data_IF_607870561284
#
_entry.id   IF_607870561284
#
_cell.length_a   1.000
_cell.length_b   1.000
_cell.length_c   1.000
_cell.angle_alpha   90.00
_cell.angle_beta   90.00
_cell.angle_gamma   90.00
#
_symmetry.space_group_name_H-M   'P 1'
#
loop_
_entity.id
_entity.type
_entity.pdbx_description
1 polymer ?
#
# COMPACT_ATOMS: atom_id res chain seq x y z
N UNK A 1 17.30 8.18 -27.73
CA UNK A 1 18.30 7.08 -26.85
C UNK A 1 17.64 6.37 -26.42
N UNK A 2 17.16 6.34 -25.89
CA UNK A 2 16.34 5.03 -24.39
C UNK A 2 15.24 4.11 -25.56
N UNK A 3 14.50 4.35 -25.88
CA UNK A 3 13.84 3.78 -27.08
C UNK A 3 15.32 2.95 -27.90
N UNK A 4 15.92 3.04 -28.31
CA UNK A 4 17.10 2.48 -29.43
C UNK A 4 17.95 1.33 -28.39
N UNK A 5 17.91 2.00 -27.29
CA UNK A 5 18.63 0.69 -26.17
C UNK A 5 17.79 -0.59 -25.62
N UNK A 6 16.50 0.01 -25.59
CA UNK A 6 15.68 -1.18 -25.95
C UNK A 6 15.45 -2.07 -26.52
N UNK A 7 15.16 -1.52 -28.00
CA UNK A 7 15.28 -2.16 -29.16
C UNK A 7 16.38 -3.11 -29.37
N UNK A 8 17.63 -2.08 -28.65
CA UNK A 8 18.45 -2.76 -29.01
C UNK A 8 18.95 -4.67 -28.13
N UNK A 9 18.48 -4.31 -27.11
CA UNK A 9 18.39 -5.15 -25.89
C UNK A 9 17.32 -6.67 -26.25
N UNK A 10 16.17 -5.85 -26.92
CA UNK A 10 15.53 -7.24 -27.12
C UNK A 10 16.61 -7.59 -28.44
N UNK A 11 16.65 -7.24 -29.42
CA UNK A 11 17.58 -8.36 -30.44
C UNK A 11 18.84 -8.63 -30.01
N UNK A 12 19.37 -8.47 -28.65
CA UNK A 12 20.43 -9.06 -28.65
C UNK A 12 20.70 -10.12 -27.22
N UNK A 13 19.70 -9.79 -27.20
CA UNK A 13 19.63 -10.56 -25.09
C UNK A 13 20.38 -9.61 -24.08
N UNK A 14 21.38 -8.28 -24.83
CA UNK A 14 22.08 -8.12 -23.76
C UNK A 14 21.88 -7.08 -22.69
N UNK A 15 22.03 -7.69 -21.28
CA UNK A 15 20.78 -6.64 -20.15
C UNK A 15 21.64 -5.20 -19.83
N UNK A 16 22.84 -4.86 -20.46
CA UNK A 16 23.22 -3.69 -20.43
C UNK A 16 22.83 -2.95 -21.04
N UNK A 17 22.17 -3.06 -22.24
CA UNK A 17 21.35 -2.30 -22.99
C UNK A 17 19.37 -1.79 -22.50
N UNK A 18 19.35 -2.83 -21.87
CA UNK A 18 18.38 -2.90 -20.52
C UNK A 18 18.70 -2.04 -19.69
N UNK A 19 19.62 -1.70 -18.93
CA UNK A 19 20.48 -0.77 -17.98
C UNK A 19 20.45 0.61 -18.61
N UNK A 20 21.08 0.72 -19.97
CA UNK A 20 20.88 1.83 -20.57
C UNK A 20 19.35 2.30 -20.54
N UNK A 21 18.91 1.74 -21.18
CA UNK A 21 17.34 2.12 -21.49
C UNK A 21 16.97 2.35 -20.10
N UNK A 22 17.41 1.71 -18.98
CA UNK A 22 16.69 1.92 -17.84
C UNK A 22 17.05 3.36 -17.55
N UNK A 23 18.21 3.76 -17.47
CA UNK A 23 19.00 4.69 -16.88
C UNK A 23 18.60 6.30 -17.86
N UNK A 24 17.98 5.73 -19.40
CA UNK A 24 17.34 6.82 -19.64
C UNK A 24 16.41 6.65 -19.89
N UNK A 25 15.37 6.30 -19.18
CA UNK A 25 13.44 6.51 -18.92
C UNK A 25 14.22 7.18 -17.24
N UNK A 26 14.61 6.81 -16.45
CA UNK A 26 14.75 7.80 -15.00
C UNK A 26 14.90 8.99 -15.14
N UNK A 27 15.93 10.09 -16.57
CA UNK A 27 16.36 11.02 -16.78
C UNK A 27 15.46 11.53 -17.65
N UNK A 28 14.13 10.62 -18.03
CA UNK A 28 12.89 11.90 -18.94
C UNK A 28 12.19 12.18 -18.21
N UNK A 29 11.59 13.13 -18.77
CA UNK A 29 10.29 14.39 -18.36
C UNK A 29 9.55 14.01 -19.37
N UNK A 30 8.93 13.52 -19.57
CA UNK A 30 8.01 13.27 -21.24
C UNK A 30 6.25 13.35 -20.72
N UNK A 31 5.55 14.05 -21.37
CA UNK A 31 3.87 13.73 -21.40
C UNK A 31 3.64 12.59 -21.71
N UNK A 32 4.04 11.54 -22.58
CA UNK A 32 4.00 10.35 -22.60
C UNK A 32 4.82 9.20 -21.87
N UNK A 33 4.40 8.46 -20.91
CA UNK A 33 5.61 7.31 -20.16
C UNK A 33 5.26 5.90 -21.04
N UNK A 34 6.15 5.23 -20.50
CA UNK A 34 6.08 3.62 -20.97
C UNK A 34 7.12 2.82 -20.15
N UNK A 35 6.43 1.76 -19.50
CA UNK A 35 7.14 0.33 -19.50
C UNK A 35 6.72 -0.67 -20.21
N UNK A 36 8.07 -1.28 -20.61
CA UNK A 36 8.25 -2.17 -21.86
C UNK A 36 10.12 -3.34 -21.10
N UNK A 37 9.77 -4.29 -20.73
CA UNK A 37 10.42 -4.83 -20.68
C UNK A 37 10.28 -6.74 -19.53
N UNK A 38 11.22 -6.82 -19.18
CA UNK A 38 11.18 -7.88 -17.96
C UNK A 38 11.29 -7.56 -16.82
N UNK A 39 10.62 -7.40 -16.13
CA UNK A 39 10.69 -6.36 -14.99
C UNK A 39 10.39 -7.06 -13.58
N UNK A 40 9.89 -7.46 -13.64
CA UNK A 40 8.74 -8.11 -11.77
C UNK A 40 9.44 -9.88 -11.67
N UNK A 41 10.09 -10.06 -10.85
CA UNK A 41 10.76 -11.42 -10.62
C UNK A 41 9.45 -12.25 -9.86
N UNK A 42 8.56 -11.44 -9.08
CA UNK A 42 7.68 -12.22 -8.28
C UNK A 42 7.44 -13.55 -8.64
N UNK A 43 6.91 -14.09 -9.76
CA UNK A 43 6.77 -15.30 -9.73
C UNK A 43 7.63 -16.26 -10.34
N UNK A 44 8.84 -15.94 -10.54
CA UNK A 44 10.34 -16.63 -10.16
C UNK A 44 10.39 -17.23 -8.97
N UNK A 45 10.13 -18.23 -8.73
CA UNK A 45 10.85 -19.22 -7.35
C UNK A 45 12.00 -18.72 -6.94
N UNK A 46 13.01 -18.35 -7.89
CA UNK A 46 14.02 -17.89 -7.17
C UNK A 46 14.26 -16.52 -7.32
N UNK A 47 13.43 -15.79 -7.52
CA UNK A 47 13.15 -14.78 -8.29
C UNK A 47 14.68 -13.70 -8.54
N UNK A 48 14.83 -14.12 -9.92
CA UNK A 48 15.80 -13.85 -10.50
C UNK A 48 15.30 -13.68 -12.46
N UNK A 49 14.53 -14.26 -12.57
CA UNK A 49 13.82 -14.09 -14.13
C UNK A 49 12.45 -13.38 -14.17
N UNK A 50 12.83 -12.11 -14.68
CA UNK A 50 11.66 -11.06 -14.87
C UNK A 50 10.39 -11.59 -15.74
N UNK A 51 9.20 -11.27 -15.48
CA UNK A 51 8.25 -11.40 -15.89
C UNK A 51 8.07 -10.18 -17.16
N UNK A 52 7.57 -10.72 -18.56
CA UNK A 52 7.45 -9.12 -19.55
C UNK A 52 6.23 -8.39 -19.01
N UNK A 53 6.63 -7.60 -18.88
CA UNK A 53 5.46 -6.35 -18.30
C UNK A 53 5.84 -5.29 -19.59
N UNK A 54 4.21 -4.94 -19.74
CA UNK A 54 4.24 -3.86 -20.97
C UNK A 54 2.75 -2.25 -20.53
N UNK A 55 3.15 -1.37 -20.39
CA UNK A 55 2.36 -0.12 -20.21
C UNK A 55 2.74 0.99 -21.05
N UNK A 56 1.59 1.63 -21.75
CA UNK A 56 1.72 3.14 -22.25
C UNK A 56 0.78 4.06 -21.28
N UNK A 57 1.41 5.02 -20.86
CA UNK A 57 0.55 6.15 -20.23
C UNK A 57 1.08 7.60 -20.45
N UNK A 58 0.06 8.72 -20.06
CA UNK A 58 0.55 9.46 -19.70
C UNK A 58 0.16 10.35 -18.66
N UNK A 59 0.90 11.60 -18.23
CA UNK A 59 0.96 12.71 -17.07
C UNK A 59 -0.66 12.75 -16.76
N UNK A 60 -0.97 12.47 -16.08
CA UNK A 60 -2.24 13.06 -15.17
C UNK A 60 -1.86 14.21 -14.06
N UNK A 61 -3.21 14.98 -13.81
CA UNK A 61 -3.25 15.94 -12.84
C UNK A 61 -2.59 15.06 -11.53
N UNK A 62 -1.29 15.57 -11.12
CA UNK A 62 -0.56 15.35 -9.84
C UNK A 62 -0.77 16.88 -9.10
N UNK A 63 -1.25 17.64 -9.14
CA UNK A 63 -1.11 18.68 -7.55
C UNK A 63 -1.32 18.63 -6.69
N UNK A 64 -2.28 17.33 -6.37
CA UNK A 64 -2.61 17.26 -4.78
C UNK A 64 -1.18 16.44 -4.08
N UNK A 65 -0.86 15.50 -5.08
CA UNK A 65 0.61 14.60 -4.55
C UNK A 65 1.38 15.53 -4.75
N UNK A 66 1.57 16.78 -5.30
CA UNK A 66 2.93 17.66 -5.26
C UNK A 66 2.47 18.56 -3.74
N UNK A 67 1.70 18.34 -3.63
CA UNK A 67 1.30 19.44 -2.02
C UNK A 67 1.82 18.65 -1.03
N UNK A 68 1.21 17.02 -1.12
CA UNK A 68 1.82 15.83 -0.01
C UNK A 68 2.97 16.23 -0.05
N UNK A 69 3.87 16.37 -1.28
CA UNK A 69 5.34 15.72 -1.33
C UNK A 69 6.19 16.83 -0.79
N UNK A 70 5.81 18.24 -0.93
CA UNK A 70 5.88 19.13 -0.34
C UNK A 70 5.92 19.62 0.79
N UNK A 71 5.10 19.13 1.56
CA UNK A 71 4.86 18.63 2.90
C UNK A 71 5.49 17.35 3.84
N UNK A 72 5.96 16.51 3.16
CA UNK A 72 6.80 15.38 3.09
C UNK A 72 7.16 15.45 4.76
N UNK A 73 8.31 16.70 5.02
CA UNK A 73 8.88 16.89 6.16
C UNK A 73 8.31 16.98 7.38
N UNK A 74 6.92 17.85 7.08
CA UNK A 74 6.11 17.99 7.97
C UNK A 74 5.18 16.60 8.54
N UNK A 75 5.36 15.70 7.79
CA UNK A 75 4.41 14.49 7.77
C UNK A 75 5.63 13.67 9.24
N UNK A 76 6.65 13.90 8.48
CA UNK A 76 7.67 13.21 9.29
C UNK A 76 7.93 13.54 10.67
N UNK A 77 7.91 14.78 11.05
CA UNK A 77 8.30 15.26 12.18
C UNK A 77 7.38 14.83 13.10
N UNK A 78 6.23 14.67 13.12
CA UNK A 78 4.78 14.30 13.15
C UNK A 78 4.64 12.74 13.78
N UNK A 79 5.44 12.28 13.17
CA UNK A 79 5.67 10.41 13.28
C UNK A 79 5.62 9.93 14.50
N UNK A 80 4.96 9.19 15.08
CA UNK A 80 4.67 8.93 16.13
C UNK A 80 5.94 7.84 17.28
N UNK A 81 6.49 7.55 15.78
CA UNK A 81 7.90 6.53 16.48
C UNK A 81 9.39 7.93 17.26
N UNK A 82 10.27 7.32 17.91
CA UNK A 82 11.40 8.12 18.04
C UNK A 82 12.11 8.76 17.26
N UNK A 83 12.56 10.35 17.42
CA UNK A 83 13.25 11.33 16.98
C UNK A 83 14.59 10.41 16.31
N UNK A 84 15.53 9.53 17.03
CA UNK A 84 16.50 9.04 16.18
C UNK A 84 15.53 8.27 14.75
N UNK A 85 14.78 7.52 15.07
CA UNK A 85 14.60 6.81 13.93
C UNK A 85 13.60 8.09 12.60
N UNK A 86 13.75 9.89 13.00
CA UNK A 86 12.78 10.26 11.95
C UNK A 86 14.29 10.99 11.15
N UNK A 87 14.01 11.38 10.04
CA UNK A 87 14.62 11.86 8.83
C UNK A 87 14.61 13.57 9.21
N UNK A 88 15.87 13.96 9.28
CA UNK A 88 15.81 15.71 9.67
C UNK A 88 15.93 16.26 8.27
N UNK A 89 15.74 15.74 7.15
CA UNK A 89 15.70 16.23 5.64
C UNK A 89 15.20 15.09 4.96
N UNK A 90 14.33 15.47 4.22
CA UNK A 90 13.66 14.71 3.24
C UNK A 90 14.13 14.91 1.80
N UNK A 91 14.32 14.85 1.19
CA UNK A 91 14.25 14.64 -0.52
C UNK A 91 13.31 14.54 -1.14
N UNK A 92 12.36 15.53 -1.52
CA UNK A 92 11.21 15.95 -2.44
C UNK A 92 10.74 14.15 -3.48
N UNK A 93 9.77 13.13 -2.53
CA UNK A 93 9.72 12.28 -3.39
C UNK A 93 9.04 12.68 -4.63
N UNK A 94 9.40 11.90 -5.60
CA UNK A 94 8.95 12.05 -6.94
C UNK A 94 8.04 10.79 -7.47
N UNK A 95 6.64 11.72 -7.58
CA UNK A 95 5.51 10.09 -7.50
C UNK A 95 4.94 10.85 -8.73
N UNK A 96 5.09 10.08 -9.75
CA UNK A 96 4.30 10.71 -11.39
C UNK A 96 2.91 10.21 -11.22
N UNK A 97 2.25 10.45 -11.22
CA UNK A 97 0.63 10.34 -11.42
C UNK A 97 0.24 10.28 -12.94
N UNK A 98 -0.31 8.85 -13.03
CA UNK A 98 -0.44 8.64 -14.82
C UNK A 98 -1.48 8.30 -15.06
N UNK A 99 -2.56 8.27 -16.23
CA UNK A 99 -3.12 7.67 -16.90
C UNK A 99 -3.55 6.36 -17.60
N UNK A 100 -3.36 5.39 -17.47
CA UNK A 100 -2.90 4.35 -18.60
C UNK A 100 -3.62 4.16 -19.78
N UNK A 101 -2.91 3.80 -21.02
CA UNK A 101 -3.75 3.70 -22.10
C UNK A 101 -3.62 2.25 -22.82
N UNK A 102 -2.60 1.42 -22.79
CA UNK A 102 -2.42 -0.44 -22.92
C UNK A 102 -1.74 -0.67 -21.47
N UNK A 103 -2.56 -1.61 -21.64
CA UNK A 103 -1.46 -2.98 -20.59
C UNK A 103 -1.39 -4.18 -21.22
N UNK A 104 -0.34 -4.71 -21.06
CA UNK A 104 -0.11 -6.12 -21.51
C UNK A 104 0.59 -6.99 -20.19
N UNK A 105 0.84 -8.54 -20.40
CA UNK A 105 1.97 -8.78 -19.66
C UNK A 105 1.50 -8.91 -17.99
N UNK A 106 2.24 -8.46 -17.43
CA UNK A 106 2.64 -8.38 -15.71
C UNK A 106 1.75 -7.34 -15.42
N UNK A 107 1.54 -6.28 -16.62
CA UNK A 107 1.11 -4.93 -16.04
C UNK A 107 -0.80 -5.07 -16.45
N UNK A 108 -1.44 -6.32 -17.10
CA UNK A 108 -2.82 -6.39 -17.32
C UNK A 108 -3.11 -7.73 -17.80
N UNK A 109 -4.44 -7.69 -17.30
CA UNK A 109 -5.40 -7.24 -17.44
C UNK A 109 -5.71 -7.18 -15.70
N UNK A 110 -4.69 -7.80 -15.12
CA UNK A 110 -4.68 -7.37 -13.57
C UNK A 110 -3.60 -6.13 -12.84
N UNK A 111 -4.08 -5.19 -13.19
CA UNK A 111 -2.61 -4.06 -13.23
C UNK A 111 -2.89 -3.50 -11.67
N UNK A 112 -1.26 -3.43 -11.44
CA UNK A 112 -0.77 -2.91 -10.00
C UNK A 112 -1.46 -1.60 -9.79
N UNK A 113 -1.62 -1.26 -8.78
CA UNK A 113 -2.10 0.59 -8.75
C UNK A 113 -0.92 1.37 -8.66
N UNK A 114 0.28 0.85 -8.26
CA UNK A 114 1.52 1.73 -8.56
C UNK A 114 2.43 0.66 -8.69
N UNK A 115 4.00 1.58 -9.53
CA UNK A 115 4.94 0.69 -9.39
C UNK A 115 6.28 1.55 -9.53
N UNK A 116 7.11 1.11 -8.61
CA UNK A 116 8.57 1.71 -8.66
C UNK A 116 9.17 0.91 -9.10
N UNK A 117 10.35 1.88 -9.97
CA UNK A 117 11.15 1.17 -11.39
C UNK A 117 12.26 2.18 -11.09
N UNK A 118 13.80 1.14 -11.79
CA UNK A 118 14.21 0.03 -12.08
C UNK A 118 14.44 -0.65 -10.67
N UNK A 119 14.16 -1.67 -10.92
CA UNK A 119 14.76 -2.77 -10.05
C UNK A 119 16.24 -3.29 -9.76
N UNK A 120 16.84 -2.59 -10.45
CA UNK A 120 18.75 -2.81 -10.23
C UNK A 120 18.54 -1.24 -8.94
N UNK A 121 19.27 -1.88 -7.75
CA UNK A 121 19.74 -1.34 -6.74
C UNK A 121 20.84 -0.62 -7.26
N UNK A 122 21.77 -1.03 -7.71
CA UNK A 122 22.82 0.00 -8.26
C UNK A 122 22.05 1.04 -8.83
N UNK A 123 21.41 1.06 -10.18
CA UNK A 123 20.74 1.72 -10.72
C UNK A 123 19.54 3.01 -9.50
N UNK A 124 19.30 2.42 -8.74
CA UNK A 124 18.32 3.14 -7.88
C UNK A 124 19.01 4.14 -7.01
N UNK A 125 20.38 3.78 -6.45
CA UNK A 125 21.21 4.36 -5.53
C UNK A 125 22.13 5.41 -6.57
N UNK A 126 22.40 4.98 -7.41
CA UNK A 126 23.33 5.93 -8.68
C UNK A 126 22.36 7.21 -9.35
N UNK A 127 21.23 6.66 -10.12
CA UNK A 127 20.42 7.64 -10.88
C UNK A 127 18.83 7.53 -9.91
N UNK A 128 18.26 7.16 -8.90
CA UNK A 128 17.25 7.31 -8.18
C UNK A 128 16.70 6.49 -8.79
N UNK A 129 14.77 6.98 -8.78
CA UNK A 129 13.63 5.45 -9.09
C UNK A 129 12.53 6.57 -9.28
N UNK A 130 11.58 6.00 -10.25
CA UNK A 130 10.31 6.54 -10.68
C UNK A 130 9.15 5.76 -9.76
N UNK A 131 8.47 6.44 -8.74
CA UNK A 131 7.45 5.56 -8.14
C UNK A 131 6.22 6.45 -9.32
N UNK A 132 5.71 5.32 -9.84
CA UNK A 132 4.60 5.82 -10.72
C UNK A 132 2.95 5.16 -10.29
N UNK A 133 1.80 6.50 -10.15
CA UNK A 133 0.78 6.00 -9.86
C UNK A 133 -0.32 5.99 -10.78
N UNK A 134 -1.08 4.52 -11.19
CA UNK A 134 -1.78 4.74 -11.97
C UNK A 134 -3.24 4.78 -11.56
N UNK A 135 -3.57 6.41 -11.92
CA UNK A 135 -4.78 7.04 -11.65
C UNK A 135 -6.52 6.05 -12.03
N UNK A 136 -6.11 6.11 -13.12
CA UNK A 136 -7.46 5.68 -13.98
C UNK A 136 -7.84 4.55 -13.31
N UNK A 137 -6.66 3.65 -13.44
CA UNK A 137 -6.78 2.12 -12.78
C UNK A 137 -7.26 2.17 -11.48
N UNK A 138 -6.76 3.20 -10.40
CA UNK A 138 -7.39 2.93 -9.00
C UNK A 138 -8.84 3.62 -8.73
N UNK A 139 -9.08 4.90 -9.96
CA UNK A 139 -10.50 5.46 -9.98
C UNK A 139 -11.57 4.35 -11.18
N UNK A 140 -11.29 3.42 -11.57
CA UNK A 140 -11.29 2.24 -12.37
C UNK A 140 -12.26 1.35 -11.21
N UNK A 141 -13.89 2.00 -11.41
CA UNK A 141 -14.86 0.89 -10.38
C UNK A 141 -16.16 0.53 -11.31
N UNK A 142 -16.82 -0.47 -11.38
CA UNK A 142 -18.04 -0.87 -11.78
C UNK A 142 -18.78 -0.39 -10.29
N UNK A 143 -19.81 0.93 -11.26
CA UNK A 143 -20.40 1.44 -9.91
C UNK A 143 -21.75 0.77 -9.14
N UNK A 144 -21.89 -0.74 -10.14
CA UNK A 144 -23.17 -1.62 -10.11
C UNK A 144 -22.04 -2.88 -8.55
N UNK A 145 -20.89 -2.73 -8.97
CA UNK A 145 -20.55 -3.76 -8.07
C UNK A 145 -20.06 -2.96 -7.04
N UNK A 146 -19.55 -1.78 -7.16
CA UNK A 146 -19.27 -0.92 -5.54
C UNK A 146 -20.90 -1.27 -4.56
N UNK A 147 -21.68 -0.40 -5.10
CA UNK A 147 -23.13 -0.59 -4.75
C UNK A 147 -23.60 -1.90 -4.24
N UNK A 148 -23.56 -2.94 -5.11
CA UNK A 148 -24.05 -4.39 -4.65
C UNK A 148 -22.53 -4.90 -2.94
N UNK A 149 -21.65 -4.28 -3.54
CA UNK A 149 -20.24 -4.53 -2.31
C UNK A 149 -20.52 -3.84 -1.20
N UNK A 150 -21.22 -2.63 -0.87
CA UNK A 150 -21.41 -1.81 -0.33
C UNK A 150 -22.22 -2.60 0.75
N UNK A 151 -23.30 -2.66 0.04
CA UNK A 151 -24.80 -3.44 0.29
C UNK A 151 -24.78 -4.68 0.79
N UNK A 152 -23.80 -5.52 0.55
CA UNK A 152 -23.52 -6.71 1.11
C UNK A 152 -22.79 -7.04 2.21
N UNK A 153 -21.57 -6.05 2.27
CA UNK A 153 -20.47 -6.15 2.81
C UNK A 153 -20.13 -5.26 4.72
N UNK A 154 -21.08 -4.20 4.17
CA UNK A 154 -21.11 -3.28 5.03
C UNK A 154 -22.23 -2.78 5.99
N UNK A 155 -22.14 -2.85 7.49
CA UNK A 155 -23.04 -2.45 8.26
C UNK A 155 -23.79 -1.26 7.43
N UNK A 156 -25.11 -1.71 7.72
CA UNK A 156 -25.94 -0.47 7.33
C UNK A 156 -25.72 0.71 7.78
N UNK A 157 -25.27 0.84 9.24
CA UNK A 157 -24.68 2.41 9.77
C UNK A 157 -24.06 2.61 8.86
N UNK A 158 -22.85 1.99 8.19
CA UNK A 158 -22.19 2.50 7.73
C UNK A 158 -21.60 2.78 5.82
N UNK A 159 -22.52 2.41 5.43
CA UNK A 159 -23.30 2.29 3.77
C UNK A 159 -23.11 3.54 3.22
N UNK A 160 -23.51 4.88 3.88
CA UNK A 160 -23.55 6.03 4.03
C UNK A 160 -22.00 6.38 3.84
N UNK A 161 -21.42 6.53 4.76
CA UNK A 161 -20.05 6.91 4.76
C UNK A 161 -18.95 6.53 3.69
N UNK A 162 -19.38 5.34 3.82
CA UNK A 162 -18.09 4.40 2.55
C UNK A 162 -18.72 4.66 1.40
N UNK A 163 -20.10 4.93 1.20
CA UNK A 163 -20.62 5.33 -0.36
C UNK A 163 -19.82 6.81 -0.65
N UNK A 164 -20.40 7.78 0.67
CA UNK A 164 -19.68 9.31 0.24
C UNK A 164 -18.14 9.39 0.26
N UNK A 165 -17.89 9.01 1.23
CA UNK A 165 -15.98 8.96 1.24
C UNK A 165 -15.13 7.87 0.86
N UNK A 166 -15.51 6.88 0.50
CA UNK A 166 -14.24 5.49 0.44
C UNK A 166 -13.69 5.75 -0.68
N UNK A 167 -13.91 6.31 -2.16
CA UNK A 167 -13.33 6.03 -2.59
C UNK A 167 -12.08 7.36 -2.80
N UNK A 168 -13.00 8.18 -2.34
CA UNK A 168 -11.77 9.76 -1.78
C UNK A 168 -10.64 8.79 -0.70
N UNK A 169 -10.86 8.46 0.68
CA UNK A 169 -10.44 7.78 1.36
C UNK A 169 -9.20 7.02 0.82
N UNK A 170 -9.85 5.77 -0.25
CA UNK A 170 -8.91 5.03 -1.03
C UNK A 170 -7.83 5.64 -1.62
N UNK A 171 -8.00 6.78 -2.15
CA UNK A 171 -6.78 7.59 -3.20
C UNK A 171 -5.98 8.25 -2.47
N UNK A 172 -6.37 8.80 -0.91
CA UNK A 172 -5.40 9.40 -0.07
C UNK A 172 -4.69 8.40 0.41
N UNK A 173 -5.21 7.16 1.00
CA UNK A 173 -4.71 6.03 1.62
C UNK A 173 -3.26 5.62 0.71
N UNK A 174 -3.77 5.87 -0.69
CA UNK A 174 -2.46 5.67 -1.95
C UNK A 174 -1.47 6.71 -2.04
N UNK A 175 -1.99 7.89 -1.92
CA UNK A 175 -1.19 8.88 -2.02
C UNK A 175 -0.25 8.99 -0.70
N UNK A 176 -0.59 9.04 0.13
CA UNK A 176 0.15 9.22 1.54
C UNK A 176 0.99 7.60 1.37
N UNK A 177 0.39 6.08 1.42
CA UNK A 177 1.38 5.11 1.14
C UNK A 177 2.59 5.73 0.48
N UNK A 178 2.43 5.75 -0.75
CA UNK A 178 3.28 5.98 -1.99
C UNK A 178 4.06 7.15 -1.11
N UNK A 179 3.45 8.59 -1.09
CA UNK A 179 4.31 9.37 -0.60
C UNK A 179 5.32 9.78 0.69
N UNK A 180 4.25 9.66 1.25
CA UNK A 180 4.94 9.62 2.75
C UNK A 180 5.31 8.47 3.72
N UNK A 181 4.44 7.26 3.04
CA UNK A 181 4.83 5.94 3.54
C UNK A 181 6.26 5.71 3.49
N UNK A 182 6.34 5.39 2.29
CA UNK A 182 7.89 4.43 2.17
C UNK A 182 8.79 5.36 2.13
N UNK A 183 8.93 7.03 1.53
CA UNK A 183 9.66 7.85 2.25
C UNK A 183 9.65 8.39 3.47
N UNK A 184 9.43 7.85 4.37
CA UNK A 184 9.51 8.19 5.77
C UNK A 184 10.49 7.32 6.27
N UNK A 185 11.05 7.58 7.98
CA UNK A 185 11.64 6.97 8.53
C UNK A 185 13.32 6.32 8.19
N UNK A 186 14.28 6.29 9.39
CA UNK A 186 15.57 6.02 9.10
C UNK A 186 16.03 4.78 9.74
N UNK A 187 17.25 3.86 9.88
CA UNK A 187 17.62 2.53 10.10
C UNK A 187 18.67 4.00 11.53
N UNK A 188 18.53 2.61 12.50
CA UNK A 188 19.37 3.44 13.60
C UNK A 188 20.72 2.98 13.22
N UNK A 189 21.73 4.04 13.46
CA UNK A 189 22.83 4.12 13.38
C UNK A 189 24.13 3.20 13.77
N UNK A 190 23.70 2.15 14.42
CA UNK A 190 24.37 1.24 14.72
C UNK A 190 23.74 0.11 13.80
N UNK A 191 22.61 -0.11 13.14
CA UNK A 191 22.38 -1.00 12.03
C UNK A 191 23.88 -0.76 10.58
N UNK A 192 24.41 -1.31 10.61
CA UNK A 192 25.25 -1.76 9.74
C UNK A 192 25.04 -1.95 8.18
N UNK A 193 24.09 -2.39 7.92
CA UNK A 193 23.94 -2.94 6.57
C UNK A 193 22.30 -3.01 6.88
N UNK A 194 21.74 -3.11 4.98
CA UNK A 194 20.60 -2.28 4.56
C UNK A 194 19.59 -3.19 5.51
N UNK A 195 18.14 -2.49 5.93
CA UNK A 195 17.15 -3.03 6.76
C UNK A 195 16.56 -4.25 6.18
N UNK A 196 16.28 -4.47 4.50
CA UNK A 196 16.19 -5.35 3.62
C UNK A 196 16.60 -6.70 4.15
N UNK A 197 18.14 -6.36 4.10
CA UNK A 197 19.31 -7.76 4.63
C UNK A 197 18.99 -7.99 5.30
N UNK A 198 19.13 -7.10 6.68
CA UNK A 198 18.69 -7.55 7.54
C UNK A 198 17.65 -8.58 8.52
N UNK A 199 16.45 -7.91 7.65
CA UNK A 199 15.10 -8.63 7.93
C UNK A 199 14.84 -9.81 7.08
N UNK A 200 15.16 -9.75 6.15
CA UNK A 200 14.75 -10.62 4.64
C UNK A 200 13.41 -11.03 4.69
N UNK A 201 13.47 -11.89 4.54
CA UNK A 201 11.52 -12.56 4.13
C UNK A 201 10.46 -11.74 4.84
N UNK A 202 10.51 -11.18 5.47
CA UNK A 202 9.76 -10.78 6.16
C UNK A 202 9.36 -8.93 5.85
N UNK A 203 10.79 -8.38 4.99
CA UNK A 203 10.88 -6.93 5.21
C UNK A 203 10.02 -6.83 4.09
N UNK A 204 9.63 -7.24 3.12
CA UNK A 204 8.22 -6.50 2.17
C UNK A 204 7.38 -6.11 2.64
N UNK A 205 6.53 -7.48 3.52
CA UNK A 205 5.43 -7.47 4.15
C UNK A 205 5.35 -6.21 4.97
N UNK A 206 6.47 -5.66 5.97
CA UNK A 206 6.78 -5.18 7.18
C UNK A 206 6.53 -3.48 6.20
N UNK A 207 7.70 -3.24 5.39
CA UNK A 207 7.36 -1.98 4.58
C UNK A 207 6.19 -1.23 4.21
N UNK A 208 5.47 -2.94 3.37
CA UNK A 208 3.89 -1.98 2.94
C UNK A 208 3.23 -1.53 4.25
N UNK A 209 3.30 -2.35 5.33
CA UNK A 209 2.34 -2.75 6.53
C UNK A 209 2.52 -1.27 6.96
N UNK A 210 4.26 -1.21 7.01
CA UNK A 210 4.38 0.51 7.57
C UNK A 210 4.09 1.75 6.54
N UNK A 211 3.46 1.49 5.70
CA UNK A 211 3.17 2.15 4.74
C UNK A 211 1.79 2.68 4.84
N UNK A 212 0.93 1.46 5.00
CA UNK A 212 -0.26 1.81 5.25
C UNK A 212 -0.81 2.30 6.51
N UNK A 213 0.07 1.98 7.31
CA UNK A 213 -0.18 2.57 8.85
C UNK A 213 0.10 4.12 8.90
N UNK A 214 1.31 4.41 8.07
CA UNK A 214 1.07 5.86 7.61
C UNK A 214 0.01 6.69 7.43
N UNK A 215 -0.26 6.20 6.22
CA UNK A 215 -1.96 6.27 5.76
C UNK A 215 -2.97 6.99 6.80
N UNK A 216 -3.19 5.56 7.80
CA UNK A 216 -3.81 5.59 8.42
C UNK A 216 -3.89 6.08 9.66
N UNK A 217 -2.53 6.73 10.10
CA UNK A 217 -2.08 7.87 11.18
C UNK A 217 -2.19 9.40 10.89
N UNK A 218 -2.31 9.22 9.81
CA UNK A 218 -2.11 10.65 9.16
C UNK A 218 -3.44 11.28 8.58
N UNK A 219 -4.26 10.52 8.35
CA UNK A 219 -5.77 10.68 7.72
C UNK A 219 -6.63 11.92 8.54
N UNK A 220 -5.99 12.04 10.03
CA UNK A 220 -6.87 12.78 10.77
C UNK A 220 -5.74 14.14 10.87
N UNK A 221 -4.49 14.22 10.16
CA UNK A 221 -3.86 15.44 10.37
C UNK A 221 -4.24 16.74 9.91
N UNK A 222 -4.64 17.71 10.48
CA UNK A 222 -5.14 19.13 9.79
C UNK A 222 -4.42 19.45 8.48
N UNK A 223 -2.99 19.46 8.71
CA UNK A 223 -2.12 19.74 6.95
C UNK A 223 -3.02 19.09 6.35
N UNK A 224 -3.61 17.56 5.94
CA UNK A 224 -4.42 17.08 4.77
C UNK A 224 -5.21 18.03 4.15
N UNK A 225 -6.08 19.06 5.28
CA UNK A 225 -7.16 19.75 4.69
C UNK A 225 -6.61 21.10 3.99
N UNK A 226 -5.46 21.73 4.79
CA UNK A 226 -4.75 22.37 4.45
C UNK A 226 -4.14 22.72 2.68
N UNK A 227 -3.91 21.37 2.89
CA UNK A 227 -3.31 21.14 1.68
C UNK A 227 -4.17 20.95 0.16
N UNK A 228 -5.58 20.88 0.37
CA UNK A 228 -6.83 20.48 -0.28
C UNK A 228 -7.03 19.03 -0.17
N UNK A 229 -6.87 17.74 0.44
CA UNK A 229 -7.28 16.58 0.32
C UNK A 229 -8.60 16.91 0.46
N UNK A 230 -9.62 17.16 1.39
CA UNK A 230 -10.97 17.29 1.66
C UNK A 230 -11.05 18.54 2.67
N UNK A 231 -12.19 18.64 3.07
CA UNK A 231 -12.64 20.09 3.82
C UNK A 231 -12.63 19.40 5.56
N UNK A 232 -12.38 20.91 6.15
CA UNK A 232 -12.70 20.36 7.90
C UNK A 232 -13.91 19.58 8.05
N UNK A 233 -14.51 19.74 7.76
CA UNK A 233 -16.08 18.85 7.91
C UNK A 233 -15.86 17.19 7.49
N UNK A 234 -15.49 17.03 6.21
CA UNK A 234 -14.83 15.89 6.12
C UNK A 234 -14.29 14.76 6.37
N UNK A 235 -13.01 15.70 7.29
CA UNK A 235 -12.36 14.76 7.37
C UNK A 235 -12.49 13.37 8.43
N UNK A 236 -13.63 13.84 9.37
CA UNK A 236 -14.30 12.58 10.53
C UNK A 236 -14.43 11.37 9.74
N UNK A 237 -15.38 11.80 8.13
CA UNK A 237 -15.59 10.67 7.57
C UNK A 237 -15.18 10.10 6.47
N UNK A 238 -14.07 10.67 6.00
CA UNK A 238 -12.60 10.20 5.19
C UNK A 238 -12.33 9.50 5.97
N UNK A 239 -11.68 9.77 7.06
CA UNK A 239 -11.08 8.92 8.19
C UNK A 239 -11.61 7.54 8.69
N UNK A 240 -13.05 7.75 8.81
CA UNK A 240 -14.08 6.47 8.86
C UNK A 240 -14.13 5.80 8.03
N UNK A 241 -14.23 6.31 7.01
CA UNK A 241 -14.07 5.47 5.63
C UNK A 241 -13.24 4.60 5.68
N UNK A 242 -11.75 5.95 5.52
CA UNK A 242 -10.50 5.19 5.47
C UNK A 242 -10.48 3.46 5.89
N UNK A 243 -11.02 3.87 7.47
CA UNK A 243 -10.65 2.66 8.54
C UNK A 243 -11.56 1.42 8.27
N UNK A 244 -12.87 1.82 7.70
CA UNK A 244 -14.04 0.92 7.30
C UNK A 244 -13.20 0.16 6.11
N UNK A 245 -12.50 0.86 5.12
CA UNK A 245 -12.68 0.03 3.53
C UNK A 245 -11.17 -0.70 3.56
N UNK A 246 -10.76 -0.07 4.51
CA UNK A 246 -9.03 -1.06 4.68
C UNK A 246 -9.44 -2.30 5.49
N UNK A 247 -10.22 -1.87 6.54
CA UNK A 247 -10.45 -3.09 7.87
C UNK A 247 -11.55 -4.24 7.00
N UNK A 248 -13.04 -3.98 7.02
CA UNK A 248 -13.25 -4.33 5.90
C UNK A 248 -13.42 -5.32 4.48
N UNK A 249 -12.24 -4.32 3.79
CA UNK A 249 -11.92 -4.29 2.74
C UNK A 249 -10.69 -5.97 2.82
N UNK A 250 -10.25 -6.07 3.73
CA UNK A 250 -9.07 -7.03 4.17
C UNK A 250 -10.02 -8.25 4.05
N UNK A 251 -11.18 -8.31 4.89
CA UNK A 251 -12.68 -9.60 5.38
C UNK A 251 -12.75 -9.81 4.45
N UNK A 252 -12.75 -9.13 3.41
CA UNK A 252 -13.63 -9.07 2.30
C UNK A 252 -12.89 -10.33 0.91
N UNK A 253 -11.41 -9.79 1.48
CA UNK A 253 -10.65 -10.05 0.36
C UNK A 253 -10.08 -11.71 0.62
N UNK A 254 -10.64 -12.49 1.93
CA UNK A 254 -10.33 -13.24 2.38
C UNK A 254 -11.17 -14.42 1.14
N UNK A 255 -11.74 -14.20 0.42
CA UNK A 255 -12.58 -14.54 -0.70
C UNK A 255 -11.82 -15.25 -1.69
N UNK A 256 -10.70 -14.54 -1.99
CA UNK A 256 -9.50 -14.94 -2.61
C UNK A 256 -8.45 -16.03 -2.47
N UNK A 257 -8.19 -16.32 -1.19
CA UNK A 257 -7.71 -16.91 -0.19
C UNK A 257 -7.88 -18.69 -0.71
N UNK A 258 -6.92 -18.48 -1.59
CA UNK A 258 -7.18 -20.68 -1.57
C UNK A 258 -7.23 -21.69 -0.52
N UNK A 259 -6.27 -20.73 1.04
CA UNK A 259 -6.19 -21.84 1.70
C UNK A 259 -6.08 -21.06 3.25
N UNK A 260 -5.81 -21.41 4.18
CA UNK A 260 -5.59 -20.56 5.70
C UNK A 260 -4.45 -19.60 5.48
N UNK A 261 -3.78 -19.22 4.77
CA UNK A 261 -2.33 -18.46 4.93
C UNK A 261 -2.70 -17.34 3.91
N UNK A 262 -1.92 -16.37 4.19
CA UNK A 262 -2.05 -15.10 3.23
C UNK A 262 -0.69 -14.89 3.11
N UNK A 263 0.13 -15.00 2.00
CA UNK A 263 1.62 -15.07 1.40
C UNK A 263 1.91 -13.61 0.97
N UNK A 264 1.25 -13.07 0.13
CA UNK A 264 1.73 -11.16 -0.54
C UNK A 264 1.79 -11.03 0.06
N UNK A 265 2.82 -9.93 -0.11
CA UNK A 265 3.25 -8.87 1.00
C UNK A 265 2.29 -7.73 1.77
N UNK A 266 1.65 -7.17 0.72
CA UNK A 266 1.01 -6.07 1.40
C UNK A 266 -0.62 -6.89 1.50
N UNK A 267 -1.14 -8.02 1.67
CA UNK A 267 -1.94 -8.67 2.05
C UNK A 267 -1.68 -9.17 3.26
N UNK A 268 -0.67 -9.78 3.94
CA UNK A 268 -0.13 -10.19 4.77
C UNK A 268 0.40 -8.61 6.15
N UNK A 269 0.09 -7.63 5.14
CA UNK A 269 0.10 -6.15 6.10
C UNK A 269 -1.00 -5.95 6.40
N UNK A 270 -2.00 -5.85 5.57
CA UNK A 270 -3.24 -5.92 5.65
C UNK A 270 -3.82 -6.25 7.01
N UNK A 271 -3.61 -7.80 6.54
CA UNK A 271 -3.88 -9.02 7.95
C UNK A 271 -3.29 -8.63 9.27
N UNK A 272 -2.41 -7.60 9.07
CA UNK A 272 -1.35 -8.23 10.60
C UNK A 272 -1.92 -6.59 11.26
N UNK A 273 -2.42 -5.62 10.40
CA UNK A 273 -3.04 -4.47 10.84
C UNK A 273 -4.73 -4.99 11.67
N UNK A 274 -5.54 -5.77 10.85
CA UNK A 274 -6.53 -6.68 11.14
C UNK A 274 -6.65 -7.60 12.42
N UNK A 275 -5.41 -8.20 12.43
CA UNK A 275 -5.27 -9.03 13.60
C UNK A 275 -5.02 -8.12 14.98
N UNK A 276 -3.99 -7.32 14.49
CA UNK A 276 -3.54 -6.34 15.92
C UNK A 276 -4.41 -5.61 16.72
N UNK A 277 -5.38 -5.10 15.86
CA UNK A 277 -6.45 -4.15 16.00
C UNK A 277 -7.02 -5.45 17.21
N UNK A 278 -7.74 -6.21 16.35
CA UNK A 278 -8.80 -7.31 17.27
C UNK A 278 -8.60 -8.15 18.51
N UNK A 279 -7.27 -8.33 18.30
CA UNK A 279 -6.66 -8.63 19.69
C UNK A 279 -6.24 -8.33 20.40
N UNK A 280 -6.41 -6.50 20.47
CA UNK A 280 -5.52 -5.93 21.53
C UNK A 280 -4.10 -5.34 21.47
N UNK A 281 -3.46 -5.67 20.25
CA UNK A 281 -2.04 -5.78 20.22
C UNK A 281 -1.02 -6.70 21.05
N UNK A 282 0.52 -6.68 20.52
CA UNK A 282 1.58 -7.72 21.16
C UNK A 282 0.72 -8.66 22.99
N UNK A 283 0.21 -7.86 23.67
CA UNK A 283 -0.23 -8.48 24.85
C UNK A 283 -1.24 -8.78 24.82
N UNK A 284 -1.95 -8.04 23.65
CA UNK A 284 -3.46 -9.02 23.79
C UNK A 284 -4.72 -8.51 24.77
N UNK A 285 -4.18 -6.96 25.20
CA UNK A 285 -4.87 -6.52 26.54
C UNK A 285 -5.35 -4.93 26.33
N UNK A 286 -5.53 -4.56 24.83
CA UNK A 286 -5.86 -3.18 24.89
C UNK A 286 -7.26 -3.34 24.02
N UNK A 287 -7.78 -2.17 24.16
CA UNK A 287 -9.01 -2.36 23.52
C UNK A 287 -8.50 -0.79 22.47
N UNK A 288 -8.56 -1.67 21.45
CA UNK A 288 -8.79 -1.02 19.72
C UNK A 288 -9.83 -0.58 19.53
N UNK A 289 -11.14 -0.75 20.03
CA UNK A 289 -12.20 -0.31 19.28
C UNK A 289 -12.83 -0.87 18.09
N UNK A 290 -12.10 -1.77 17.58
CA UNK A 290 -12.54 -2.70 17.08
C UNK A 290 -13.14 -4.23 16.72
N UNK A 291 -13.62 -4.47 16.55
CA UNK A 291 -14.26 -5.92 16.40
C UNK A 291 -14.62 -6.51 15.52
N UNK A 292 -15.04 -8.17 15.24
CA UNK A 292 -15.60 -8.62 14.15
C UNK A 292 -17.06 -9.01 14.39
N UNK A 293 -17.88 -8.78 14.02
CA UNK A 293 -19.02 -8.90 14.71
C UNK A 293 -20.16 -9.88 13.95
N UNK A 294 -21.21 -10.78 14.38
CA UNK A 294 -21.87 -11.69 13.51
C UNK A 294 -23.05 -10.89 13.70
N UNK A 295 -23.86 -10.81 12.57
CA UNK A 295 -25.28 -10.18 12.64
C UNK A 295 -25.87 -10.84 11.41
N UNK A 296 -27.33 -11.78 11.72
CA UNK A 296 -27.81 -12.36 10.47
C UNK A 296 -27.05 -13.33 9.71
N UNK A 297 -26.32 -14.20 10.62
CA UNK A 297 -25.20 -15.44 10.33
C UNK A 297 -24.15 -14.84 9.78
N UNK A 298 -24.13 -13.09 9.21
CA UNK A 298 -22.74 -12.71 8.55
C UNK A 298 -21.93 -11.72 9.56
N UNK A 299 -20.73 -11.69 8.93
CA UNK A 299 -19.48 -11.24 9.36
C UNK A 299 -19.33 -9.68 8.96
N UNK A 300 -19.19 -8.88 9.75
CA UNK A 300 -18.71 -7.34 9.38
C UNK A 300 -17.69 -6.86 10.58
N UNK A 301 -16.67 -5.95 9.79
CA UNK A 301 -16.05 -5.01 10.74
C UNK A 301 -16.71 -4.06 11.97
N UNK A 302 -16.73 -4.68 12.96
CA UNK A 302 -17.63 -3.24 14.17
C UNK A 302 -16.89 -1.99 14.34
N UNK A 303 -16.62 -1.01 13.96
CA UNK A 303 -15.66 0.24 14.36
C UNK A 303 -16.53 0.73 15.41
N UNK A 304 -16.31 0.23 16.78
CA UNK A 304 -17.19 1.19 17.99
C UNK A 304 -16.47 2.50 18.09
N UNK A 305 -14.92 2.89 18.18
CA UNK A 305 -14.53 3.98 18.40
C UNK A 305 -12.81 4.22 17.69
N UNK A 306 -13.38 5.14 16.41
CA UNK A 306 -12.28 5.46 15.68
C UNK A 306 -10.83 6.38 16.23
N UNK A 307 -11.09 6.40 17.16
CA UNK A 307 -9.84 7.06 18.13
C UNK A 307 -9.10 6.10 19.19
N UNK A 308 -9.97 4.97 19.33
CA UNK A 308 -9.19 4.20 20.16
C UNK A 308 -8.81 3.13 19.18
N UNK A 309 -9.15 2.83 17.61
CA UNK A 309 -8.60 2.46 16.48
C UNK A 309 -7.38 3.12 16.03
N UNK A 310 -7.15 4.81 16.16
CA UNK A 310 -6.06 5.25 15.62
C UNK A 310 -5.13 4.87 16.70
N UNK A 311 -5.16 4.68 17.67
CA UNK A 311 -4.18 4.65 18.79
C UNK A 311 -3.23 3.14 18.47
N UNK A 312 -4.86 2.15 18.17
CA UNK A 312 -3.71 1.01 17.99
C UNK A 312 -3.32 0.77 16.89
N UNK A 313 -3.46 1.78 15.87
CA UNK A 313 -2.63 1.73 14.46
C UNK A 313 -1.20 2.69 14.69
N UNK A 314 -1.58 3.76 15.55
CA UNK A 314 -0.52 4.24 16.10
C UNK A 314 0.87 3.27 17.18
N UNK A 315 0.39 2.49 17.81
CA UNK A 315 1.35 1.57 18.45
C UNK A 315 2.11 0.54 17.67
N UNK A 316 1.21 0.08 16.48
CA UNK A 316 1.71 -0.56 15.86
C UNK A 316 2.73 -0.07 14.79
N UNK A 317 2.25 1.14 14.21
CA UNK A 317 3.53 2.01 13.51
C UNK A 317 4.46 2.45 14.06
N UNK A 318 4.62 2.74 15.58
CA UNK A 318 5.76 3.18 16.06
C UNK A 318 6.38 1.65 16.67
N UNK A 319 6.26 0.20 16.71
CA UNK A 319 6.44 -1.02 16.56
C UNK A 319 6.88 -1.42 15.66
N UNK A 320 6.61 -1.14 14.28
CA UNK A 320 6.97 -2.02 13.20
C UNK A 320 8.41 -0.92 12.48
N UNK A 321 8.34 0.57 12.85
CA UNK A 321 9.32 1.54 12.60
C UNK A 321 10.49 1.04 13.44
N UNK A 322 9.91 0.58 14.72
CA UNK A 322 11.27 0.39 15.39
C UNK A 322 11.76 -1.22 15.32
N UNK A 323 10.88 -2.16 14.72
CA UNK A 323 11.75 -3.55 13.82
C UNK A 323 12.51 -3.16 12.70
N UNK A 324 12.05 -2.15 11.57
CA UNK A 324 12.88 -1.84 10.84
C UNK A 324 13.75 -1.34 11.03
N UNK A 325 13.85 0.01 12.02
CA UNK A 325 15.41 0.38 12.15
C UNK A 325 16.27 -0.04 12.96
N UNK A 326 16.07 -1.06 14.08
CA UNK A 326 16.94 -1.81 14.52
C UNK A 326 17.30 -3.54 13.71
N UNK A 327 16.73 -3.43 12.19
CA UNK A 327 16.82 -4.62 11.88
C UNK A 327 16.99 -6.11 12.15
N UNK A 328 15.98 -6.14 13.03
CA UNK A 328 15.30 -7.29 14.09
C UNK A 328 14.36 -7.71 13.42
N UNK A 329 14.73 -9.49 12.26
CA UNK A 329 14.43 -10.00 11.62
C UNK A 329 13.38 -11.05 12.72
N UNK A 330 13.48 -11.15 13.71
CA UNK A 330 13.19 -12.01 14.81
C UNK A 330 12.50 -11.55 15.39
N UNK A 331 11.75 -10.16 16.14
CA UNK A 331 10.37 -9.83 15.83
C UNK A 331 9.36 -9.53 14.88
N UNK A 332 10.18 -9.39 13.49
CA UNK A 332 9.59 -9.12 12.36
C UNK A 332 8.80 -10.33 11.66
N UNK A 333 9.69 -11.36 11.99
CA UNK A 333 8.95 -13.12 12.03
C UNK A 333 7.90 -13.20 13.31
N UNK A 334 7.93 -12.84 14.21
CA UNK A 334 7.05 -13.29 15.37
C UNK A 334 5.62 -12.14 15.19
N UNK A 335 5.73 -11.03 15.24
CA UNK A 335 4.88 -10.43 14.85
C UNK A 335 3.70 -10.88 13.37
N UNK A 336 3.92 -10.90 12.27
CA UNK A 336 3.94 -11.76 10.75
C UNK A 336 3.12 -12.72 11.13
N UNK A 337 3.99 -13.59 12.01
CA UNK A 337 3.43 -15.03 12.35
C UNK A 337 2.44 -15.15 12.46
N UNK A 338 2.13 -14.30 13.86
CA UNK A 338 0.93 -14.06 15.06
C UNK A 338 -0.41 -13.38 13.96
N UNK A 339 0.33 -12.56 13.74
CA UNK A 339 -1.28 -11.28 13.29
C UNK A 339 -1.39 -11.19 11.79
N UNK A 340 -0.32 -11.32 10.74
CA UNK A 340 -0.48 -11.41 9.27
C UNK A 340 -0.33 -12.47 8.55
N UNK A 341 -0.93 -13.58 8.97
CA UNK A 341 -0.41 -15.07 8.16
C UNK A 341 -1.67 -16.02 8.48
N UNK A 342 -2.69 -15.66 9.49
CA UNK A 342 -3.84 -16.96 9.21
C UNK A 342 -5.18 -16.36 8.95
N UNK A 343 -5.84 -16.60 8.08
CA UNK A 343 -7.30 -16.68 7.32
C UNK A 343 -8.14 -17.42 8.78
N UNK A 344 -9.13 -16.61 8.94
CA UNK A 344 -10.28 -16.96 9.69
C UNK A 344 -11.00 -17.56 8.88
N UNK A 345 -11.20 -19.70 8.90
CA UNK A 345 -11.82 -19.99 7.77
C UNK A 345 -13.31 -19.88 7.89
N UNK A 346 -13.85 -19.89 8.71
CA UNK A 346 -15.55 -19.52 9.19
C UNK A 346 -15.94 -17.84 8.09
N UNK A 347 -14.92 -17.33 8.49
CA UNK A 347 -15.42 -15.80 7.88
C UNK A 347 -15.12 -16.04 6.44
N UNK A 348 -13.63 -16.53 5.67
CA UNK A 348 -13.56 -16.89 4.57
C UNK A 348 -14.90 -17.79 3.89
N UNK A 349 -15.42 -18.52 4.36
CA UNK A 349 -16.55 -19.63 3.87
C UNK A 349 -18.22 -18.34 3.56
N UNK A 350 -17.91 -17.81 4.61
CA UNK A 350 -19.29 -16.74 4.38
C UNK A 350 -18.86 -15.75 3.58
N UNK A 351 -17.63 -15.01 3.18
CA UNK A 351 -17.70 -14.61 2.32
C UNK A 351 -18.08 -14.88 1.05
N UNK A 352 -17.01 -15.97 0.57
CA UNK A 352 -17.01 -16.46 -0.57
C UNK A 352 -18.60 -16.83 -0.91
N UNK A 353 -19.59 -17.23 -0.12
CA UNK A 353 -21.26 -17.83 -0.35
C UNK A 353 -21.99 -16.37 -0.62
N UNK A 354 -21.09 -15.27 0.18
CA UNK A 354 -22.12 -13.71 -0.40
C UNK A 354 -21.87 -13.93 -1.43
N UNK A 355 -20.22 -13.43 -1.89
CA UNK A 355 -19.45 -13.24 -2.63
C UNK A 355 -20.29 -13.30 -4.25
N UNK A 356 -20.31 -14.91 -4.08
CA UNK A 356 -20.67 -15.76 -5.10
C UNK A 356 -22.27 -15.40 -5.68
N UNK A 357 -23.28 -15.15 -4.57
CA UNK A 357 -24.57 -14.53 -5.00
C UNK A 357 -24.46 -13.29 -6.13
N UNK A 358 -23.44 -12.47 -5.82
CA UNK A 358 -23.43 -11.35 -6.44
C UNK A 358 -22.91 -10.99 -7.80
N UNK A 359 -21.97 -12.64 -7.89
CA UNK A 359 -21.06 -12.73 -9.46
C UNK A 359 -20.00 -11.98 -8.76
N UNK A 360 -19.47 -11.45 -7.52
CA UNK A 360 -18.08 -10.64 -7.66
C UNK A 360 -17.03 -11.30 -8.19
N UNK A 361 -16.25 -11.14 -9.21
CA UNK A 361 -15.10 -11.55 -9.57
C UNK A 361 -13.64 -12.20 -8.68
#
# INVERSE_FOLDING_TARGET
MGIQALLDHYATGDEEKFRQYSIHWLRSDTVVDYLNGFIETYMDPRSVIGQFAGNVSFVADSTLIERLAANALYFEKKMPWQDAFKLEKIARPVANVVNVVAETGDSGPVSPAAYNLPNYADLRRDYGSKNIILLNIEEARSEKIREATINEFYLPDYRKVVHEFGDRARQWEVYMHEVIGHGSGKPAASLRVDPAVAIGRAYSSLEECRADLVALYHVFDPKLVEIGAFTAAQQGDVARAMYLTYLQGQINRYRMYEDDFVREAHQRGSQLILGYLLEGGEKGNQDYGTRVIQKDGNYYVWLEDLEKARHGVGDLLVRLQTIKSKGDSTAAGRVFDRFGTRVNPEWRNNIRARAARLKLP
#
